data_IF_605593644452
#
_entry.id   IF_605593644452
#
_cell.length_a   1.000
_cell.length_b   1.000
_cell.length_c   1.000
_cell.angle_alpha   90.00
_cell.angle_beta   90.00
_cell.angle_gamma   90.00
#
_symmetry.space_group_name_H-M   'P 1'
#
loop_
_entity.id
_entity.type
_entity.pdbx_description
1 polymer ?
#
# COMPACT_ATOMS: atom_id res chain seq x y z
N UNK A 1 -0.55 -4.50 -1.21
CA UNK A 1 -1.70 -5.46 -2.00
C UNK A 1 -1.06 -5.19 -3.64
N UNK A 2 -0.88 -6.18 -4.31
CA UNK A 2 -0.37 -6.22 -5.53
C UNK A 2 -1.50 -5.29 -6.51
N UNK A 3 -1.52 -4.18 -7.49
CA UNK A 3 -2.22 -3.35 -7.81
C UNK A 3 -2.59 -4.27 -9.12
N UNK A 4 -4.27 -4.13 -9.50
CA UNK A 4 -4.63 -4.94 -10.16
C UNK A 4 -4.54 -4.46 -11.26
N UNK A 5 -4.21 -5.41 -12.39
CA UNK A 5 -4.34 -5.32 -13.70
C UNK A 5 -5.23 -4.95 -14.64
N UNK A 6 -5.15 -4.35 -15.78
CA UNK A 6 -6.46 -3.97 -16.68
C UNK A 6 -6.94 -4.74 -17.82
N UNK A 7 -8.65 -4.98 -17.88
CA UNK A 7 -8.70 -6.29 -18.70
C UNK A 7 -10.26 -5.17 -19.24
N UNK A 8 -10.16 -5.27 -20.09
CA UNK A 8 -11.25 -4.97 -21.70
C UNK A 8 -12.35 -5.73 -22.44
N UNK A 9 -13.24 -5.74 -21.45
CA UNK A 9 -14.81 -6.31 -22.00
C UNK A 9 -14.95 -5.90 -23.56
N UNK A 10 -14.59 -4.69 -24.06
CA UNK A 10 -15.18 -4.69 -25.26
C UNK A 10 -13.83 -5.02 -26.13
N UNK A 11 -12.57 -5.02 -25.84
CA UNK A 11 -11.69 -6.11 -26.95
C UNK A 11 -12.12 -7.29 -27.46
N UNK A 12 -12.87 -8.05 -26.33
CA UNK A 12 -13.02 -9.47 -26.54
C UNK A 12 -14.63 -9.04 -27.34
N UNK A 13 -15.48 -8.57 -27.57
CA UNK A 13 -16.34 -8.46 -28.30
C UNK A 13 -15.81 -7.61 -29.26
N UNK A 14 -15.19 -6.93 -29.62
CA UNK A 14 -14.15 -6.40 -30.83
C UNK A 14 -13.86 -7.81 -31.76
N UNK A 15 -12.54 -8.50 -30.86
CA UNK A 15 -12.36 -9.76 -31.43
C UNK A 15 -13.46 -11.16 -32.35
N UNK A 16 -14.92 -10.93 -31.45
CA UNK A 16 -15.72 -12.24 -32.15
C UNK A 16 -16.51 -11.28 -33.13
N UNK A 17 -16.75 -10.25 -33.24
CA UNK A 17 -16.74 -9.25 -34.01
C UNK A 17 -16.11 -9.50 -35.25
N UNK A 18 -14.61 -9.14 -35.29
CA UNK A 18 -14.01 -9.39 -36.61
C UNK A 18 -14.13 -11.33 -36.63
N UNK A 19 -14.11 -11.81 -36.19
CA UNK A 19 -14.12 -13.43 -36.45
C UNK A 19 -15.73 -13.72 -37.66
N UNK A 20 -16.74 -12.70 -36.34
CA UNK A 20 -17.97 -13.19 -37.22
C UNK A 20 -18.25 -12.66 -39.12
N UNK A 21 -17.75 -11.38 -38.49
CA UNK A 21 -17.55 -10.44 -39.92
C UNK A 21 -16.54 -11.34 -41.19
N UNK A 22 -15.55 -11.75 -40.50
CA UNK A 22 -14.51 -12.74 -41.49
C UNK A 22 -15.44 -13.63 -42.28
N UNK A 23 -15.84 -14.78 -41.87
CA UNK A 23 -17.27 -15.66 -41.91
C UNK A 23 -18.01 -15.23 -42.88
N UNK A 24 -19.02 -14.15 -42.84
CA UNK A 24 -19.60 -13.83 -43.42
C UNK A 24 -19.05 -13.30 -44.91
N UNK A 25 -17.99 -12.19 -45.10
CA UNK A 25 -17.17 -12.04 -46.02
C UNK A 25 -15.92 -11.39 -46.21
N UNK A 26 -14.58 -12.04 -46.29
CA UNK A 26 -13.23 -11.85 -46.06
C UNK A 26 -12.62 -10.50 -45.78
N UNK A 27 -13.51 -9.53 -46.83
CA UNK A 27 -13.33 -8.40 -47.58
C UNK A 27 -14.32 -7.81 -47.54
N UNK A 28 -15.19 -7.59 -46.59
CA UNK A 28 -16.20 -6.82 -45.85
C UNK A 28 -14.96 -5.09 -45.88
N UNK A 29 -16.07 -4.43 -46.60
CA UNK A 29 -15.55 -2.96 -47.13
C UNK A 29 -16.96 -2.04 -47.03
N UNK A 30 -17.42 -1.56 -46.11
CA UNK A 30 -18.45 -0.52 -46.44
C UNK A 30 -17.86 0.70 -46.52
N UNK A 31 -16.83 1.28 -46.11
CA UNK A 31 -16.36 2.72 -46.33
C UNK A 31 -14.80 2.52 -46.22
N UNK A 32 -13.98 3.74 -46.58
CA UNK A 32 -12.22 4.00 -46.11
C UNK A 32 -12.33 3.74 -44.71
N UNK A 33 -13.12 3.92 -43.92
CA UNK A 33 -12.98 4.18 -42.43
C UNK A 33 -14.10 2.75 -41.50
N UNK A 34 -14.82 2.17 -42.08
CA UNK A 34 -15.56 1.11 -41.95
C UNK A 34 -15.40 -0.35 -42.21
N UNK A 35 -13.82 -0.69 -42.93
CA UNK A 35 -13.86 -1.91 -43.10
C UNK A 35 -13.25 -2.60 -41.64
N UNK A 36 -13.05 -3.94 -42.51
CA UNK A 36 -12.44 -5.31 -41.52
C UNK A 36 -10.68 -4.79 -41.50
N UNK A 37 -10.35 -4.31 -41.45
CA UNK A 37 -8.59 -4.05 -42.05
C UNK A 37 -8.63 -2.91 -40.59
N UNK A 38 -9.24 -2.18 -40.93
CA UNK A 38 -9.25 -0.81 -39.98
C UNK A 38 -9.54 -1.55 -38.55
N UNK A 39 -10.45 -1.68 -38.27
CA UNK A 39 -10.91 -3.18 -37.53
C UNK A 39 -10.19 -3.67 -36.91
N UNK A 40 -9.14 -4.45 -37.41
CA UNK A 40 -8.67 -5.27 -36.80
C UNK A 40 -7.11 -4.49 -36.19
N UNK A 41 -6.56 -3.49 -37.23
CA UNK A 41 -5.71 -2.82 -36.68
C UNK A 41 -5.88 -2.00 -35.30
N UNK A 42 -6.93 -1.34 -35.04
CA UNK A 42 -7.64 -0.56 -34.06
C UNK A 42 -7.63 -1.66 -32.72
N UNK A 43 -7.98 -3.39 -33.10
CA UNK A 43 -8.07 -4.02 -32.07
C UNK A 43 -6.35 -4.37 -31.69
N UNK A 44 -5.66 -4.74 -32.61
CA UNK A 44 -3.99 -4.70 -32.22
C UNK A 44 -3.61 -3.69 -31.45
N UNK A 45 -4.24 -2.48 -32.23
CA UNK A 45 -3.15 -0.96 -31.81
C UNK A 45 -3.87 -0.67 -30.01
N UNK A 46 -5.41 -1.58 -29.72
CA UNK A 46 -5.40 -1.36 -27.99
C UNK A 46 -5.14 -2.48 -27.32
N UNK A 47 -5.18 -3.44 -28.37
CA UNK A 47 -4.76 -4.96 -27.41
C UNK A 47 -2.81 -4.40 -26.59
N UNK A 48 -2.01 -3.99 -27.68
CA UNK A 48 -0.89 -3.44 -27.54
C UNK A 48 -0.47 -2.35 -26.31
N UNK A 49 -1.76 -1.25 -26.66
CA UNK A 49 -1.51 -0.05 -25.25
C UNK A 49 -1.90 -0.68 -23.90
N UNK A 50 -2.75 -1.99 -24.42
CA UNK A 50 -3.24 -2.26 -22.87
C UNK A 50 -1.98 -3.47 -22.24
N UNK A 51 -1.37 -3.81 -23.21
CA UNK A 51 -0.25 -4.67 -22.79
C UNK A 51 0.64 -4.34 -22.37
N UNK A 52 0.90 -3.27 -22.42
CA UNK A 52 2.16 -1.80 -22.48
C UNK A 52 1.67 -1.67 -21.13
N UNK A 53 0.49 -1.02 -20.96
CA UNK A 53 0.03 -0.83 -19.41
C UNK A 53 -0.18 -1.63 -18.53
N UNK A 54 -0.24 -2.70 -18.60
CA UNK A 54 -0.13 -3.72 -17.64
C UNK A 54 1.15 -3.95 -17.15
N UNK A 55 1.95 -3.95 -17.79
CA UNK A 55 3.63 -4.03 -18.14
C UNK A 55 3.92 -3.15 -17.10
N UNK A 56 3.79 -1.69 -17.35
CA UNK A 56 3.66 -0.97 -16.50
C UNK A 56 3.44 -1.04 -14.56
N UNK A 57 2.50 -1.63 -14.74
CA UNK A 57 1.94 -2.15 -13.66
C UNK A 57 2.50 -3.13 -12.99
N UNK A 58 3.08 -3.91 -13.38
CA UNK A 58 3.92 -4.90 -12.92
C UNK A 58 5.19 -4.51 -12.36
N UNK A 59 5.97 -3.74 -13.25
CA UNK A 59 7.09 -3.10 -12.86
C UNK A 59 6.82 -2.02 -11.80
N UNK A 60 5.80 -1.21 -11.55
CA UNK A 60 5.36 -0.49 -10.00
C UNK A 60 5.46 -1.12 -8.69
N UNK A 61 4.68 -2.14 -9.25
CA UNK A 61 4.30 -3.51 -8.43
C UNK A 61 5.90 -3.88 -7.82
N UNK A 62 6.30 -4.44 -8.80
CA UNK A 62 7.94 -5.02 -8.39
C UNK A 62 8.87 -4.07 -7.52
N UNK A 63 8.96 -2.31 -8.21
CA UNK A 63 9.46 -1.78 -7.43
C UNK A 63 9.40 -1.11 -5.85
N UNK A 64 7.78 -1.29 -5.51
CA UNK A 64 6.78 -0.96 -4.36
C UNK A 64 7.53 -2.10 -3.62
N UNK A 65 7.70 -3.21 -3.88
CA UNK A 65 7.94 -4.67 -2.97
C UNK A 65 9.81 -4.49 -2.49
N UNK A 66 10.11 -4.23 -3.55
CA UNK A 66 11.88 -3.75 -3.71
C UNK A 66 11.84 -2.46 -2.37
N UNK A 67 11.19 -1.27 -2.43
CA UNK A 67 10.77 -0.39 -1.41
C UNK A 67 10.54 -0.75 0.50
N UNK A 68 9.32 -1.67 0.11
CA UNK A 68 8.56 -1.83 1.39
C UNK A 68 9.90 -3.21 2.24
N UNK A 69 10.60 -3.84 1.13
CA UNK A 69 11.37 -4.85 1.84
C UNK A 69 12.62 -3.73 2.41
N UNK A 70 13.31 -2.85 1.88
CA UNK A 70 14.53 -2.11 2.20
C UNK A 70 14.01 -1.76 3.43
N UNK A 71 12.68 -0.54 3.39
CA UNK A 71 12.38 0.15 4.56
C UNK A 71 12.17 -0.85 5.41
N UNK A 72 12.10 -2.20 5.47
CA UNK A 72 12.01 -3.21 6.50
C UNK A 72 13.23 -3.62 7.03
N UNK A 73 14.43 -3.57 6.44
CA UNK A 73 15.74 -3.74 6.45
C UNK A 73 16.54 -2.46 7.17
N UNK A 74 15.96 -0.96 7.30
CA UNK A 74 16.54 -0.07 7.48
C UNK A 74 15.92 0.06 9.28
N UNK A 75 14.91 -0.28 9.10
CA UNK A 75 13.73 -0.58 10.07
C UNK A 75 14.64 -0.96 11.58
N UNK A 76 14.81 -2.56 10.81
CA UNK A 76 15.62 -3.68 11.61
C UNK A 76 17.09 -3.15 12.11
N UNK A 77 17.54 -2.42 11.02
CA UNK A 77 18.87 -2.09 11.70
C UNK A 77 19.53 -0.67 12.22
N UNK A 78 18.02 0.11 12.34
CA UNK A 78 18.08 1.59 13.04
C UNK A 78 17.77 0.83 14.52
N UNK A 79 16.58 -0.33 14.83
CA UNK A 79 16.31 -0.73 15.67
C UNK A 79 17.72 -1.28 16.53
N UNK A 80 17.99 -2.19 15.86
CA UNK A 80 19.14 -2.66 16.24
C UNK A 80 20.36 -1.98 16.74
N UNK A 81 21.03 -0.38 16.22
CA UNK A 81 21.88 0.79 16.49
C UNK A 81 21.22 1.05 17.64
N UNK A 82 20.07 1.50 17.89
CA UNK A 82 19.40 1.83 19.02
C UNK A 82 19.70 1.06 19.98
N UNK A 83 19.62 -0.03 20.03
CA UNK A 83 19.40 -1.08 21.19
C UNK A 83 21.14 -1.33 21.81
N UNK A 84 22.38 -1.38 20.54
CA UNK A 84 23.77 -1.36 20.85
C UNK A 84 23.96 0.18 21.44
N UNK A 85 23.42 1.31 21.74
CA UNK A 85 23.42 2.52 22.25
C UNK A 85 23.07 1.84 23.57
N UNK A 86 21.80 1.63 23.31
CA UNK A 86 21.65 1.22 24.99
C UNK A 86 22.19 0.36 25.89
N UNK A 87 22.82 -1.06 25.39
CA UNK A 87 23.68 -1.90 25.32
C UNK A 87 25.20 -1.05 25.82
N UNK A 88 25.63 -0.32 25.33
CA UNK A 88 27.13 0.66 25.58
C UNK A 88 26.95 1.52 26.66
N UNK A 89 26.18 2.34 26.76
CA UNK A 89 25.79 3.72 27.13
C UNK A 89 24.70 3.08 28.27
N UNK A 90 23.61 1.87 28.32
CA UNK A 90 23.05 1.83 29.15
C UNK A 90 21.65 2.71 29.17
N UNK A 91 20.39 1.95 28.96
CA UNK A 91 18.79 2.67 28.74
C UNK A 91 18.25 3.95 29.11
N UNK A 92 19.31 4.05 30.26
CA UNK A 92 18.87 5.10 31.08
C UNK A 92 19.54 6.42 31.02
N UNK A 93 20.97 6.21 29.91
CA UNK A 93 21.88 7.12 29.80
C UNK A 93 20.81 8.39 29.24
N UNK A 94 21.89 9.46 28.69
CA UNK A 94 21.47 10.45 27.78
C UNK A 94 21.61 10.59 26.50
N UNK A 95 22.86 9.26 26.11
CA UNK A 95 23.30 9.44 24.90
C UNK A 95 22.45 8.13 24.63
N UNK A 96 21.19 7.55 25.04
CA UNK A 96 20.17 6.75 24.45
C UNK A 96 18.97 7.86 24.08
N UNK A 97 18.88 8.63 25.03
CA UNK A 97 17.79 9.28 24.62
C UNK A 97 18.31 9.93 23.32
N UNK A 98 19.28 11.01 22.92
CA UNK A 98 19.55 11.31 21.97
C UNK A 98 19.90 10.57 20.83
N UNK A 99 19.68 9.67 20.97
CA UNK A 99 19.00 8.54 19.90
C UNK A 99 17.97 8.23 19.78
N UNK A 100 16.99 8.77 20.18
CA UNK A 100 15.84 8.24 19.98
C UNK A 100 15.19 7.41 20.71
N UNK A 101 16.06 6.63 21.70
CA UNK A 101 15.35 6.09 22.58
C UNK A 101 14.90 6.60 24.08
N UNK A 102 13.44 6.04 24.86
CA UNK A 102 13.08 6.64 26.18
C UNK A 102 13.76 5.74 27.08
N UNK A 103 14.31 6.78 27.89
CA UNK A 103 14.85 6.30 29.46
C UNK A 103 13.74 5.45 30.30
N UNK A 104 14.35 4.02 30.77
CA UNK A 104 13.43 3.26 31.33
C UNK A 104 12.85 3.73 32.35
N UNK A 105 13.43 5.39 33.21
CA UNK A 105 12.93 5.68 34.27
C UNK A 105 11.80 6.82 33.80
N UNK A 106 11.52 7.18 32.70
CA UNK A 106 10.75 7.97 31.57
C UNK A 106 9.97 7.20 31.19
N UNK A 107 9.78 5.63 31.24
CA UNK A 107 9.00 4.64 30.34
C UNK A 107 7.97 4.22 31.54
N UNK A 108 7.02 4.57 31.05
CA UNK A 108 5.37 4.53 32.07
C UNK A 108 4.85 3.57 30.95
N UNK A 109 4.82 1.91 32.36
CA UNK A 109 3.91 1.00 31.54
C UNK A 109 2.73 1.28 31.35
N UNK A 110 2.24 0.67 30.25
CA UNK A 110 0.71 0.67 30.04
C UNK A 110 0.26 -0.44 31.35
N UNK A 111 0.00 -1.50 32.23
CA UNK A 111 -0.35 -1.27 33.18
C UNK A 111 -0.61 -0.49 34.25
N UNK A 112 0.52 0.35 34.59
CA UNK A 112 0.48 1.73 35.69
C UNK A 112 0.12 2.57 34.77
N UNK A 113 -0.07 3.10 33.46
CA UNK A 113 -0.74 3.91 32.86
C UNK A 113 -2.67 3.71 33.32
N UNK A 114 -2.93 2.58 33.01
CA UNK A 114 -4.45 1.88 33.17
C UNK A 114 -4.32 2.40 34.55
N UNK A 115 -3.49 1.95 35.72
CA UNK A 115 -4.21 2.14 37.15
C UNK A 115 -4.13 3.56 37.44
N UNK A 116 -3.59 4.15 37.05
CA UNK A 116 -2.87 5.95 37.38
C UNK A 116 -4.88 6.17 36.66
N UNK A 117 -5.12 6.08 35.62
CA UNK A 117 -6.23 6.45 34.99
C UNK A 117 -7.48 5.92 35.64
N UNK A 118 -7.24 4.23 36.48
CA UNK A 118 -8.34 4.31 36.99
C UNK A 118 -8.46 4.96 38.36
N UNK A 119 -7.61 5.11 39.06
CA UNK A 119 -7.47 6.14 40.20
C UNK A 119 -8.26 7.68 40.06
N UNK A 120 -7.53 8.07 38.77
CA UNK A 120 -7.98 9.44 38.33
C UNK A 120 -9.91 9.81 38.32
N UNK A 121 -10.37 8.42 37.63
CA UNK A 121 -11.92 8.43 37.19
C UNK A 121 -12.33 8.20 39.13
N UNK A 122 -11.93 7.21 39.63
CA UNK A 122 -12.09 7.44 41.38
C UNK A 122 -12.28 8.29 42.07
N UNK A 123 -10.96 8.75 41.85
CA UNK A 123 -10.88 10.21 42.78
C UNK A 123 -12.00 11.74 42.30
N UNK A 124 -12.57 11.25 40.44
CA UNK A 124 -13.34 12.71 40.16
C UNK A 124 -14.55 12.07 40.50
N UNK A 125 -15.05 11.33 40.89
CA UNK A 125 -16.18 10.21 41.07
C UNK A 125 -16.36 10.39 42.30
N UNK A 126 -15.35 10.50 43.61
CA UNK A 126 -15.76 10.53 45.21
C UNK A 126 -15.66 12.37 44.90
N UNK A 127 -14.80 13.40 44.80
CA UNK A 127 -14.90 14.07 44.64
C UNK A 127 -16.26 15.03 44.23
N UNK A 128 -16.71 14.38 43.33
CA UNK A 128 -18.51 15.25 42.93
C UNK A 128 -19.72 14.64 43.95
N UNK A 129 -19.47 13.33 44.66
CA UNK A 129 -20.39 13.27 45.73
C UNK A 129 -20.11 14.28 47.29
N UNK A 130 -19.12 14.98 47.13
CA UNK A 130 -18.67 15.65 48.66
C UNK A 130 -19.48 17.17 48.13
N UNK A 131 -19.56 17.05 47.33
CA UNK A 131 -19.70 18.60 46.17
C UNK A 131 -21.04 19.05 46.40
N UNK A 132 -22.16 18.14 46.86
CA UNK A 132 -23.71 18.44 47.02
C UNK A 132 -23.95 18.66 48.72
N UNK A 133 -24.20 20.16 48.57
CA UNK A 133 -24.90 20.62 50.25
C UNK A 133 -26.13 19.82 50.82
#
# INVERSE_FOLDING_TARGET
>A
MPVKKRSSQILKKAQFRVAGLKAIDPNINFDDTYNLQNLTQLIDNFHNMLHDYNAAIAMIDSSRNKLDEMEKTLSQVSDKMLTWVGCKYGKNSNEYELAGGVRDSERIRKSRLTRLKSNTDKTSDENAITATP
#
